data_IF_412976316039
#
_entry.id   IF_412976316039
#
_cell.length_a   1.000
_cell.length_b   1.000
_cell.length_c   1.000
_cell.angle_alpha   90.00
_cell.angle_beta   90.00
_cell.angle_gamma   90.00
#
_symmetry.space_group_name_H-M   'P 1'
#
loop_
_entity.id
_entity.type
_entity.pdbx_description
1 polymer ?
#
# COMPACT_ATOMS: atom_id res chain seq x y z
N UNK A 1 42.10 47.70 -34.80
CA UNK A 1 41.64 46.32 -34.55
C UNK A 1 40.91 46.21 -33.22
N UNK A 2 40.41 44.67 -33.23
CA UNK A 2 39.25 44.20 -32.55
C UNK A 2 39.82 43.42 -31.67
N UNK A 3 39.71 43.65 -30.35
CA UNK A 3 40.57 42.76 -29.54
C UNK A 3 39.24 41.66 -28.95
N UNK A 4 39.07 40.54 -29.37
CA UNK A 4 37.87 39.66 -28.51
C UNK A 4 38.88 39.06 -27.24
N UNK A 5 38.39 38.84 -26.33
CA UNK A 5 38.69 37.89 -25.16
C UNK A 5 38.09 36.94 -24.42
N UNK A 6 38.02 35.54 -24.52
CA UNK A 6 37.64 34.69 -23.85
C UNK A 6 38.00 34.62 -22.49
N UNK A 7 36.97 33.81 -21.78
CA UNK A 7 37.45 33.45 -20.13
C UNK A 7 38.53 32.12 -19.79
N UNK A 8 37.89 31.01 -20.95
CA UNK A 8 38.30 29.80 -21.23
C UNK A 8 39.33 29.76 -22.03
N UNK A 9 40.05 29.38 -22.07
CA UNK A 9 41.46 28.99 -23.18
C UNK A 9 42.12 27.59 -23.19
N UNK A 10 41.26 26.60 -22.97
CA UNK A 10 41.60 25.37 -22.78
C UNK A 10 40.71 24.58 -23.69
N UNK A 11 40.88 24.72 -25.14
CA UNK A 11 40.20 23.93 -26.22
C UNK A 11 39.25 22.81 -25.87
N UNK A 12 39.73 22.02 -24.76
CA UNK A 12 39.07 20.49 -24.76
C UNK A 12 37.93 21.06 -23.80
N UNK A 13 37.78 22.17 -22.75
CA UNK A 13 36.40 22.23 -22.20
C UNK A 13 35.67 23.13 -23.28
N UNK A 14 36.18 23.54 -24.64
CA UNK A 14 34.90 24.08 -25.47
C UNK A 14 34.36 23.11 -26.02
N UNK A 15 33.06 23.10 -26.54
CA UNK A 15 31.75 22.54 -27.16
C UNK A 15 32.91 22.81 -28.13
N UNK A 16 32.47 21.70 -29.32
CA UNK A 16 33.12 21.43 -31.04
C UNK A 16 31.35 22.36 -31.75
N UNK A 17 30.60 22.18 -31.27
CA UNK A 17 29.34 22.11 -31.92
C UNK A 17 28.87 24.21 -31.60
N UNK A 18 28.24 24.52 -32.61
CA UNK A 18 27.55 25.83 -32.89
C UNK A 18 26.82 26.21 -32.50
N UNK A 19 26.93 26.44 -31.10
CA UNK A 19 26.27 26.77 -29.85
C UNK A 19 26.16 28.93 -30.26
N UNK A 20 26.84 29.49 -30.86
CA UNK A 20 26.72 30.72 -30.88
C UNK A 20 26.91 31.43 -31.80
N UNK A 21 25.90 32.17 -32.77
CA UNK A 21 25.34 32.74 -33.80
C UNK A 21 25.79 34.32 -33.70
N UNK A 22 25.99 34.67 -34.79
CA UNK A 22 26.59 36.01 -34.92
C UNK A 22 25.53 35.99 -36.58
N UNK A 23 25.12 37.61 -36.00
CA UNK A 23 23.64 37.84 -37.41
C UNK A 23 23.80 39.17 -37.27
N UNK A 24 24.36 40.06 -38.87
CA UNK A 24 24.37 41.03 -38.73
C UNK A 24 23.01 42.13 -38.75
N UNK A 25 22.26 43.14 -38.57
CA UNK A 25 21.40 43.82 -38.55
C UNK A 25 21.29 44.35 -40.15
N UNK A 26 22.24 44.23 -40.96
CA UNK A 26 22.12 44.86 -42.61
C UNK A 26 22.81 46.22 -41.77
N UNK A 27 22.86 46.57 -40.82
CA UNK A 27 24.03 47.89 -40.45
C UNK A 27 25.11 47.53 -40.25
N UNK A 28 26.06 48.67 -39.54
CA UNK A 28 26.93 48.75 -38.62
C UNK A 28 27.30 47.44 -37.17
N UNK A 29 25.99 46.67 -36.76
CA UNK A 29 25.99 45.96 -36.28
C UNK A 29 25.72 44.63 -36.21
N UNK A 30 26.68 43.47 -35.01
CA UNK A 30 26.38 42.14 -34.72
C UNK A 30 25.71 42.01 -33.87
N UNK A 31 24.80 41.19 -34.06
CA UNK A 31 24.21 40.83 -32.64
C UNK A 31 24.90 39.13 -32.41
N UNK A 32 24.90 39.01 -31.30
CA UNK A 32 25.59 37.50 -30.84
C UNK A 32 24.51 36.97 -30.16
N UNK A 33 24.69 35.85 -30.20
CA UNK A 33 22.81 34.56 -30.04
C UNK A 33 23.64 34.01 -29.51
N UNK A 34 22.88 33.12 -28.57
CA UNK A 34 22.89 31.49 -28.49
C UNK A 34 22.37 30.23 -29.29
N UNK A 35 22.04 29.51 -29.90
CA UNK A 35 21.49 28.82 -30.63
C UNK A 35 20.16 27.83 -29.69
N UNK A 36 19.05 28.21 -30.05
CA UNK A 36 17.96 27.56 -29.65
C UNK A 36 18.20 26.02 -28.69
N UNK A 37 18.78 25.58 -29.81
CA UNK A 37 19.57 23.94 -29.19
C UNK A 37 20.98 23.92 -28.85
N UNK A 38 21.41 24.03 -27.41
CA UNK A 38 22.51 24.03 -27.08
C UNK A 38 23.07 22.63 -26.99
N UNK A 39 24.18 22.04 -27.81
CA UNK A 39 25.20 20.58 -28.12
C UNK A 39 26.24 20.76 -27.33
N UNK A 40 26.73 19.50 -26.74
CA UNK A 40 27.93 19.14 -26.41
C UNK A 40 28.20 20.17 -24.95
N UNK A 41 27.59 20.22 -24.18
CA UNK A 41 27.31 20.51 -22.68
C UNK A 41 27.40 19.68 -22.24
N UNK A 42 28.28 19.91 -21.13
CA UNK A 42 28.58 18.77 -19.72
C UNK A 42 27.55 19.02 -19.00
N UNK A 43 27.30 20.64 -18.58
CA UNK A 43 26.65 20.82 -17.15
C UNK A 43 26.07 21.63 -17.20
N UNK A 44 24.48 22.02 -16.92
CA UNK A 44 24.05 23.40 -16.57
C UNK A 44 23.77 23.87 -15.28
N UNK A 45 24.04 24.47 -14.88
CA UNK A 45 24.04 25.28 -12.93
C UNK A 45 23.17 26.47 -13.34
N UNK A 46 21.77 26.32 -12.95
CA UNK A 46 21.22 27.82 -12.87
C UNK A 46 20.81 27.44 -10.93
N UNK A 47 21.08 28.94 -10.88
CA UNK A 47 21.03 29.42 -9.27
C UNK A 47 19.37 29.07 -8.69
N UNK A 48 18.95 29.66 -9.36
CA UNK A 48 17.29 29.48 -9.06
C UNK A 48 16.20 28.21 -9.78
N UNK A 49 15.81 28.75 -10.85
CA UNK A 49 14.78 27.60 -11.87
C UNK A 49 15.71 26.91 -12.75
N UNK A 50 15.43 26.24 -13.23
CA UNK A 50 15.15 25.46 -14.86
C UNK A 50 13.77 25.52 -15.22
N UNK A 51 13.43 26.28 -16.02
CA UNK A 51 11.59 25.80 -16.45
C UNK A 51 11.68 25.43 -18.07
N UNK A 52 11.44 24.38 -17.56
CA UNK A 52 11.55 23.11 -19.22
C UNK A 52 10.11 22.85 -19.51
N UNK A 53 10.03 22.91 -20.82
CA UNK A 53 8.71 21.92 -21.44
C UNK A 53 9.08 20.09 -21.18
N UNK A 54 9.82 19.83 -21.29
CA UNK A 54 9.76 18.48 -21.65
C UNK A 54 11.45 18.53 -20.83
N UNK A 55 11.67 17.37 -20.21
CA UNK A 55 13.37 16.84 -19.52
C UNK A 55 13.23 15.46 -19.49
N UNK A 56 14.50 15.29 -20.80
CA UNK A 56 14.96 13.94 -20.64
C UNK A 56 16.17 13.29 -19.28
N UNK A 57 16.11 12.83 -18.55
CA UNK A 57 17.53 12.78 -17.40
C UNK A 57 18.69 11.80 -18.51
N UNK A 58 19.71 12.40 -18.09
CA UNK A 58 20.89 11.60 -18.66
C UNK A 58 20.96 10.25 -17.43
N UNK A 59 22.09 9.46 -18.16
CA UNK A 59 22.54 8.56 -17.13
C UNK A 59 23.49 9.13 -16.39
N UNK A 60 22.66 8.70 -14.71
CA UNK A 60 23.05 8.94 -13.32
C UNK A 60 23.84 8.15 -13.07
N UNK A 61 24.55 7.68 -12.06
CA UNK A 61 24.87 6.90 -11.13
C UNK A 61 23.79 7.37 -9.82
N UNK A 62 23.31 6.08 -9.00
CA UNK A 62 22.30 6.30 -7.85
C UNK A 62 22.83 5.41 -7.09
N UNK A 63 23.24 5.08 -5.88
CA UNK A 63 23.17 4.47 -4.72
C UNK A 63 22.13 4.34 -3.87
N UNK A 64 22.22 2.53 -3.91
CA UNK A 64 20.91 2.00 -3.06
C UNK A 64 20.97 2.18 -1.53
N UNK A 65 19.58 1.62 -0.87
CA UNK A 65 19.43 1.64 0.12
C UNK A 65 20.37 0.52 1.29
N UNK A 66 21.21 -0.27 0.02
CA UNK A 66 22.23 -1.53 0.87
C UNK A 66 23.80 -1.01 0.23
N UNK A 67 23.78 0.31 -0.44
CA UNK A 67 25.39 1.04 -0.66
C UNK A 67 25.55 0.31 -2.08
N UNK A 68 25.01 -0.34 -2.64
CA UNK A 68 25.22 -0.47 -3.96
C UNK A 68 24.99 0.58 -5.09
N UNK A 69 25.44 0.54 -6.20
CA UNK A 69 25.45 1.85 -7.38
C UNK A 69 24.83 1.07 -8.12
N UNK A 70 23.77 1.99 -8.82
CA UNK A 70 23.17 1.78 -9.59
C UNK A 70 23.23 2.98 -11.58
N UNK A 71 22.88 2.40 -12.11
CA UNK A 71 23.02 3.44 -13.65
C UNK A 71 21.84 3.23 -14.33
N UNK A 72 21.57 4.77 -14.64
CA UNK A 72 20.59 4.72 -15.14
C UNK A 72 19.65 6.54 -15.44
N UNK A 73 18.55 6.33 -16.11
CA UNK A 73 17.83 7.71 -16.03
C UNK A 73 16.91 8.09 -14.98
N UNK A 74 17.85 9.14 -14.02
CA UNK A 74 17.39 8.80 -12.41
C UNK A 74 16.95 10.55 -12.00
N UNK A 75 16.23 10.63 -11.29
CA UNK A 75 15.90 12.28 -10.73
C UNK A 75 16.77 11.55 -9.67
N UNK A 76 17.80 12.20 -8.79
CA UNK A 76 18.58 12.45 -7.95
C UNK A 76 18.39 13.33 -6.78
N UNK A 77 18.59 13.34 -5.49
CA UNK A 77 19.19 14.19 -4.16
C UNK A 77 17.49 15.16 -4.21
N UNK A 78 16.46 14.44 -4.33
CA UNK A 78 15.39 15.36 -3.76
C UNK A 78 15.29 14.81 -2.07
N UNK A 79 14.91 15.47 -1.14
CA UNK A 79 15.18 16.00 0.09
C UNK A 79 13.78 15.27 1.04
N UNK A 80 12.91 15.23 0.18
CA UNK A 80 11.16 14.16 0.64
C UNK A 80 11.80 13.35 0.70
N UNK A 81 12.18 12.51 1.60
CA UNK A 81 12.30 10.96 1.98
C UNK A 81 11.16 10.49 2.76
N UNK A 82 10.58 11.02 3.91
CA UNK A 82 9.90 10.62 4.71
C UNK A 82 8.45 10.91 4.49
N UNK A 83 6.86 9.99 4.53
CA UNK A 83 5.88 10.10 4.42
C UNK A 83 5.47 10.86 5.10
N UNK A 84 4.57 12.16 5.09
CA UNK A 84 3.68 12.69 6.15
C UNK A 84 2.41 13.15 5.08
N UNK A 85 1.35 12.61 6.14
CA UNK A 85 -0.10 12.29 5.04
C UNK A 85 -0.17 13.83 5.56
N UNK A 86 -0.22 14.83 6.96
CA UNK A 86 -0.72 15.77 7.02
C UNK A 86 -0.17 17.28 6.42
N UNK A 87 0.96 16.74 5.65
CA UNK A 87 2.06 18.07 4.81
C UNK A 87 2.03 17.60 3.87
N UNK A 88 0.65 17.17 2.93
CA UNK A 88 1.26 16.97 1.53
C UNK A 88 1.08 18.09 0.53
N UNK A 89 2.29 17.83 -0.68
CA UNK A 89 2.51 19.28 -1.00
C UNK A 89 1.97 18.81 -2.62
N UNK A 90 1.31 19.46 -3.19
CA UNK A 90 0.12 19.00 -4.60
C UNK A 90 1.34 19.41 -5.31
N UNK A 91 1.47 18.20 -6.47
CA UNK A 91 2.21 18.43 -8.01
C UNK A 91 4.15 18.46 -7.69
N UNK A 92 4.20 17.82 -6.12
CA UNK A 92 5.77 17.44 -5.98
C UNK A 92 5.89 15.97 -5.95
N UNK A 93 6.99 15.42 -7.01
CA UNK A 93 7.16 14.19 -6.98
C UNK A 93 7.67 13.38 -5.34
N UNK A 94 6.86 12.47 -5.48
CA UNK A 94 7.19 11.54 -4.67
C UNK A 94 8.64 10.62 -4.89
N UNK A 95 9.53 10.40 -3.66
CA UNK A 95 10.82 9.57 -3.57
C UNK A 95 9.88 7.93 -3.21
N UNK A 96 10.82 7.52 -3.44
CA UNK A 96 10.57 6.00 -3.39
C UNK A 96 10.72 5.65 -2.29
N UNK A 97 11.23 6.00 -0.98
CA UNK A 97 11.17 6.31 0.65
C UNK A 97 10.23 6.26 0.79
N UNK A 98 9.27 7.40 -0.02
CA UNK A 98 7.27 8.04 0.47
C UNK A 98 6.76 6.74 0.12
N UNK A 99 6.96 6.30 -1.21
CA UNK A 99 6.04 5.46 -2.00
C UNK A 99 6.56 4.18 -0.58
N UNK A 100 7.51 3.53 -0.46
CA UNK A 100 7.91 2.34 0.69
C UNK A 100 7.37 2.42 2.21
N UNK A 101 7.27 3.59 2.40
CA UNK A 101 6.69 4.09 3.59
C UNK A 101 5.19 4.19 3.93
N UNK A 102 4.50 4.57 2.68
CA UNK A 102 3.16 4.79 2.51
C UNK A 102 2.22 3.42 2.36
N UNK A 103 3.21 2.42 0.97
CA UNK A 103 2.82 1.29 1.35
C UNK A 103 2.99 0.21 2.24
N UNK A 104 4.16 0.35 3.30
CA UNK A 104 4.40 0.03 4.77
C UNK A 104 3.02 0.42 5.37
N UNK A 105 2.77 1.24 5.51
CA UNK A 105 1.56 1.73 6.18
C UNK A 105 0.30 1.24 5.97
N UNK A 106 -0.05 0.77 4.79
CA UNK A 106 -0.81 0.35 3.77
C UNK A 106 -1.18 -1.16 4.11
N UNK A 107 -0.21 -1.86 4.58
CA UNK A 107 0.14 -3.29 4.57
C UNK A 107 0.01 -3.51 5.37
N UNK A 108 0.36 -2.67 7.15
CA UNK A 108 0.32 -2.76 7.99
C UNK A 108 -0.82 -2.52 8.64
N UNK A 109 -1.84 -1.79 8.11
CA UNK A 109 -3.26 -1.16 8.41
C UNK A 109 -4.50 -2.42 8.74
N UNK A 110 -4.12 -3.51 7.16
CA UNK A 110 -5.08 -4.74 7.24
C UNK A 110 -6.59 -4.40 7.58
N UNK A 111 -6.78 -5.59 8.07
CA UNK A 111 -8.43 -5.92 8.04
C UNK A 111 -8.00 -5.98 9.15
N UNK A 112 -9.02 -5.08 10.82
CA UNK A 112 -9.65 -5.60 12.11
C UNK A 112 -10.24 -6.74 12.22
N UNK A 113 -10.37 -7.84 12.80
CA UNK A 113 -10.68 -8.82 13.22
C UNK A 113 -11.15 -8.59 15.20
N UNK A 114 -12.23 -8.58 15.77
CA UNK A 114 -12.59 -8.71 16.95
C UNK A 114 -13.83 -9.71 17.26
N UNK A 115 -13.87 -9.92 18.60
CA UNK A 115 -14.35 -11.09 19.46
C UNK A 115 -15.07 -10.86 20.81
N UNK A 116 -15.94 -11.41 20.86
CA UNK A 116 -16.03 -11.61 22.87
C UNK A 116 -15.19 -11.91 23.53
N UNK A 117 -13.90 -12.11 23.00
CA UNK A 117 -12.56 -12.54 23.82
C UNK A 117 -11.61 -12.61 22.88
N UNK A 118 -10.81 -11.91 23.71
CA UNK A 118 -9.24 -11.73 22.64
C UNK A 118 -8.82 -10.64 22.24
N UNK A 119 -10.13 -9.54 22.22
CA UNK A 119 -9.95 -8.22 21.63
C UNK A 119 -9.23 -8.00 19.80
N UNK A 120 -9.43 -7.08 19.81
CA UNK A 120 -9.11 -6.46 18.21
C UNK A 120 -7.71 -6.85 17.78
N UNK A 121 -7.61 -7.88 16.77
CA UNK A 121 -6.59 -8.13 16.12
C UNK A 121 -6.59 -8.04 14.63
N UNK A 122 -5.21 -7.01 14.32
CA UNK A 122 -5.05 -6.53 12.54
C UNK A 122 -4.16 -7.87 11.75
N UNK A 123 -5.47 -8.63 10.78
CA UNK A 123 -5.01 -9.18 10.03
C UNK A 123 -3.78 -8.42 9.01
N UNK A 124 -2.75 -8.47 8.57
CA UNK A 124 -1.98 -7.70 7.45
C UNK A 124 -2.14 -7.68 6.07
N UNK A 125 -2.08 -7.32 5.10
CA UNK A 125 -2.50 -7.28 3.50
C UNK A 125 -1.49 -8.63 3.65
N UNK A 126 -2.35 -9.63 2.96
CA UNK A 126 -1.20 -10.91 2.39
C UNK A 126 -1.65 -11.83 3.56
N UNK A 127 -1.69 -11.69 4.54
CA UNK A 127 -1.48 -12.48 5.69
C UNK A 127 -2.71 -13.47 5.43
N UNK A 128 -2.64 -14.70 6.25
CA UNK A 128 -3.53 -15.86 6.49
C UNK A 128 -5.07 -15.31 7.31
N UNK A 129 -5.86 -15.45 7.40
CA UNK A 129 -6.91 -15.82 8.37
C UNK A 129 -7.52 -17.55 8.26
N UNK A 130 -7.49 -18.22 9.14
CA UNK A 130 -7.20 -19.29 9.90
C UNK A 130 -8.90 -19.48 10.44
N UNK A 131 -9.90 -19.77 10.15
CA UNK A 131 -11.06 -20.55 10.49
C UNK A 131 -11.79 -22.08 10.33
N UNK A 132 -11.26 -22.77 11.35
CA UNK A 132 -11.11 -24.07 11.50
C UNK A 132 -11.88 -24.91 12.80
N UNK A 133 -12.67 -25.88 12.59
CA UNK A 133 -13.10 -26.40 14.07
C UNK A 133 -12.12 -27.69 14.22
N UNK A 134 -12.23 -28.60 14.85
CA UNK A 134 -11.50 -29.70 15.23
C UNK A 134 -11.69 -30.82 14.83
N UNK A 135 -12.85 -30.95 14.31
CA UNK A 135 -13.13 -32.55 13.86
C UNK A 135 -12.55 -33.04 12.88
N UNK A 136 -12.50 -34.17 12.64
CA UNK A 136 -11.71 -35.88 12.15
C UNK A 136 -12.48 -36.43 11.44
N UNK A 137 -13.83 -36.54 11.23
CA UNK A 137 -14.76 -37.54 10.74
C UNK A 137 -14.50 -36.92 9.23
N UNK A 138 -15.09 -37.85 8.17
CA UNK A 138 -15.11 -37.04 6.41
C UNK A 138 -16.28 -36.40 6.52
N UNK A 139 -16.06 -35.19 5.71
CA UNK A 139 -17.12 -34.90 5.24
C UNK A 139 -18.72 -34.36 5.38
N UNK A 140 -18.90 -35.95 4.85
CA UNK A 140 -20.15 -36.04 4.62
C UNK A 140 -21.33 -36.18 5.68
N UNK A 141 -20.12 -36.35 6.67
CA UNK A 141 -20.64 -36.53 8.54
C UNK A 141 -20.91 -35.28 9.33
N UNK A 142 -20.60 -34.15 8.23
CA UNK A 142 -21.34 -32.82 9.10
C UNK A 142 -22.35 -32.17 8.58
N UNK A 143 -22.97 -31.55 9.31
CA UNK A 143 -24.10 -30.28 8.63
C UNK A 143 -24.25 -29.18 8.69
N UNK A 144 -24.21 -28.11 7.60
CA UNK A 144 -24.31 -26.75 7.65
C UNK A 144 -25.71 -26.02 8.43
N UNK A 145 -26.75 -26.75 8.55
CA UNK A 145 -28.07 -26.65 8.93
C UNK A 145 -28.34 -25.93 10.01
N UNK A 146 -27.63 -26.53 11.30
CA UNK A 146 -27.94 -25.50 12.00
C UNK A 146 -26.95 -24.16 12.54
N UNK A 147 -26.49 -23.76 11.38
CA UNK A 147 -25.64 -22.28 11.81
C UNK A 147 -26.08 -21.24 10.58
N UNK A 148 -26.45 -20.29 10.83
CA UNK A 148 -27.12 -19.28 9.73
C UNK A 148 -26.22 -17.67 9.78
N UNK A 149 -25.89 -17.09 9.04
CA UNK A 149 -25.15 -16.23 9.41
C UNK A 149 -25.79 -14.84 8.87
N UNK A 150 -25.89 -13.76 9.24
CA UNK A 150 -26.25 -12.65 9.39
C UNK A 150 -25.19 -11.04 9.03
N UNK A 151 -25.31 -10.43 8.48
CA UNK A 151 -24.34 -9.26 8.20
C UNK A 151 -25.21 -7.99 8.46
N UNK A 152 -24.67 -6.97 9.38
CA UNK A 152 -24.71 -5.84 9.76
C UNK A 152 -24.03 -4.66 9.45
N UNK A 153 -23.84 -3.73 8.96
CA UNK A 153 -22.56 -2.73 9.22
C UNK A 153 -22.96 -1.25 9.58
N UNK A 154 -21.95 -0.82 10.14
CA UNK A 154 -22.06 0.51 11.28
C UNK A 154 -21.76 1.03 9.79
N UNK A 155 -22.60 2.07 9.16
CA UNK A 155 -21.90 3.18 8.25
C UNK A 155 -21.30 4.62 8.63
N UNK A 156 -21.13 4.66 9.79
CA UNK A 156 -20.27 5.87 10.33
C UNK A 156 -18.97 4.97 10.52
N UNK A 157 -18.56 4.20 11.03
CA UNK A 157 -17.31 3.76 11.70
C UNK A 157 -16.75 2.86 10.15
N UNK A 158 -17.97 2.13 9.16
CA UNK A 158 -17.49 0.98 8.42
C UNK A 158 -17.27 -0.27 9.07
N UNK A 159 -17.72 -0.24 9.93
CA UNK A 159 -17.47 -1.60 10.98
C UNK A 159 -18.35 -2.95 10.93
N UNK A 160 -17.65 -3.58 9.87
CA UNK A 160 -18.75 -4.86 9.47
C UNK A 160 -18.84 -5.84 10.77
N UNK A 161 -20.28 -6.56 11.04
CA UNK A 161 -20.41 -7.20 12.13
C UNK A 161 -21.25 -8.71 11.46
N UNK A 162 -20.44 -9.77 11.53
CA UNK A 162 -21.49 -10.78 10.66
C UNK A 162 -21.48 -11.73 11.98
N UNK A 163 -22.64 -11.86 12.03
CA UNK A 163 -23.83 -12.73 13.50
C UNK A 163 -23.97 -14.00 12.79
N UNK A 164 -23.35 -15.09 13.74
CA UNK A 164 -23.22 -16.52 13.53
C UNK A 164 -24.46 -16.92 14.93
N UNK A 165 -25.10 -16.93 14.16
CA UNK A 165 -26.15 -18.14 14.91
C UNK A 165 -27.10 -19.58 14.70
N UNK A 166 -27.01 -19.75 15.60
CA UNK A 166 -27.98 -21.52 16.08
C UNK A 166 -29.26 -21.22 15.49
N UNK A 167 -29.91 -22.72 14.70
CA UNK A 167 -31.55 -22.75 14.73
C UNK A 167 -32.25 -23.11 16.25
N UNK A 168 -33.08 -22.26 16.14
CA UNK A 168 -34.49 -22.54 17.18
C UNK A 168 -33.94 -24.29 17.78
N UNK A 169 -34.67 -24.42 16.34
CA UNK A 169 -34.62 -26.10 15.98
C UNK A 169 -33.68 -27.01 15.54
N UNK A 170 -32.62 -27.22 16.48
CA UNK A 170 -31.68 -28.15 16.23
C UNK A 170 -31.49 -29.26 15.90
N UNK A 171 -31.29 -29.81 14.40
CA UNK A 171 -31.33 -31.16 13.47
C UNK A 171 -29.87 -31.81 13.82
N UNK A 172 -29.50 -32.79 14.58
CA UNK A 172 -28.36 -34.05 14.69
C UNK A 172 -28.66 -35.37 14.83
N UNK A 173 -28.13 -35.69 14.08
CA UNK A 173 -28.23 -37.70 14.13
C UNK A 173 -28.19 -38.33 15.88
N UNK A 174 -27.18 -37.88 16.66
CA UNK A 174 -26.93 -37.84 17.29
C UNK A 174 -26.72 -36.82 18.35
N UNK A 175 -26.80 -36.57 19.75
CA UNK A 175 -25.82 -35.37 20.27
C UNK A 175 -25.45 -36.26 21.92
N UNK A 176 -24.01 -36.14 21.75
CA UNK A 176 -23.29 -36.80 23.01
C UNK A 176 -23.22 -35.70 24.21
N UNK A 177 -23.88 -35.98 25.42
CA UNK A 177 -23.88 -35.15 26.18
C UNK A 177 -22.55 -35.67 27.59
N UNK A 178 -21.83 -34.69 27.43
CA UNK A 178 -20.15 -35.04 28.69
C UNK A 178 -20.77 -35.96 29.76
N UNK A 179 -20.66 -37.28 30.74
CA UNK A 179 -21.67 -38.00 31.48
C UNK A 179 -21.46 -37.53 32.72
N UNK A 180 -20.89 -36.39 33.15
CA UNK A 180 -21.19 -35.89 34.50
C UNK A 180 -21.77 -34.54 34.69
N UNK A 181 -22.78 -34.36 35.11
CA UNK A 181 -23.86 -33.75 35.35
C UNK A 181 -23.51 -32.71 36.64
N UNK A 182 -24.25 -31.70 37.00
CA UNK A 182 -23.46 -30.72 38.09
C UNK A 182 -24.22 -31.98 38.74
N UNK A 183 -22.94 -31.86 40.11
CA UNK A 183 -23.16 -33.41 40.98
C UNK A 183 -23.02 -34.51 41.23
N UNK A 184 -22.56 -34.96 39.79
CA UNK A 184 -22.73 -36.05 39.43
C UNK A 184 -23.64 -37.14 39.80
N UNK A 185 -24.86 -36.95 39.30
CA UNK A 185 -25.93 -37.08 38.30
C UNK A 185 -26.00 -37.19 37.20
N UNK A 186 -26.41 -38.22 36.26
CA UNK A 186 -27.15 -38.31 34.64
C UNK A 186 -27.37 -36.71 34.63
N UNK A 187 -26.49 -36.39 33.54
CA UNK A 187 -26.72 -34.99 32.99
C UNK A 187 -27.68 -34.60 32.21
N UNK A 188 -28.71 -35.80 31.53
CA UNK A 188 -29.76 -35.34 31.14
C UNK A 188 -31.29 -35.10 31.50
N UNK A 189 -31.87 -34.27 31.68
CA UNK A 189 -33.43 -34.07 32.15
C UNK A 189 -34.08 -33.86 30.64
N UNK A 190 -34.90 -34.67 30.08
CA UNK A 190 -35.89 -34.37 29.18
C UNK A 190 -37.49 -34.50 29.83
N UNK A 191 -37.71 -33.08 29.68
CA UNK A 191 -38.71 -32.73 30.08
C UNK A 191 -40.03 -33.10 29.03
N UNK A 192 -40.55 -33.70 28.92
CA UNK A 192 -42.23 -33.47 28.13
C UNK A 192 -43.10 -33.50 28.76
N UNK A 193 -44.59 -32.59 28.38
CA UNK A 193 -45.27 -32.42 28.81
C UNK A 193 -45.84 -33.52 29.28
N UNK A 194 -46.37 -33.41 30.91
CA UNK A 194 -47.13 -34.70 31.81
C UNK A 194 -48.10 -35.80 31.04
N UNK A 195 -48.11 -36.85 30.14
CA UNK A 195 -48.72 -37.17 29.98
C UNK A 195 -49.99 -37.66 30.88
N UNK A 196 -50.86 -37.09 30.44
CA UNK A 196 -52.68 -37.72 31.21
C UNK A 196 -52.55 -38.99 31.69
N UNK A 197 -52.50 -39.59 32.83
CA UNK A 197 -53.01 -40.28 33.67
C UNK A 197 -53.62 -41.58 32.73
N UNK A 198 -53.00 -42.70 32.45
CA UNK A 198 -53.86 -43.82 31.86
C UNK A 198 -55.14 -44.44 32.74
N UNK A 199 -56.19 -44.38 32.24
CA UNK A 199 -57.52 -44.84 32.77
C UNK A 199 -57.17 -46.63 33.12
N UNK A 200 -57.08 -46.88 34.05
CA UNK A 200 -57.55 -48.47 34.58
C UNK A 200 -58.53 -49.10 34.08
N UNK A 201 -58.28 -50.15 33.30
CA UNK A 201 -59.28 -50.96 32.62
C UNK A 201 -59.95 -52.09 33.29
#
# INVERSE_FOLDING_TARGET
>A
QVNVKGGITDDTKLTADDNIGVVSDGTDTLKVRLAKDLKGLNTVTAAETVKAGTATMGNQEATKADGTKETGNYVTGLDNKTWDADNIVTGRAATEDQLKDALANQSNAGLKFDANVGGTKTNKLGSTVIVRGEGNEADANYSGENIRTFIDQDNTTGTTTINVKLNKNLVADSIKVNKDGRDGKDGVSITGPTGVAGTDG
#
